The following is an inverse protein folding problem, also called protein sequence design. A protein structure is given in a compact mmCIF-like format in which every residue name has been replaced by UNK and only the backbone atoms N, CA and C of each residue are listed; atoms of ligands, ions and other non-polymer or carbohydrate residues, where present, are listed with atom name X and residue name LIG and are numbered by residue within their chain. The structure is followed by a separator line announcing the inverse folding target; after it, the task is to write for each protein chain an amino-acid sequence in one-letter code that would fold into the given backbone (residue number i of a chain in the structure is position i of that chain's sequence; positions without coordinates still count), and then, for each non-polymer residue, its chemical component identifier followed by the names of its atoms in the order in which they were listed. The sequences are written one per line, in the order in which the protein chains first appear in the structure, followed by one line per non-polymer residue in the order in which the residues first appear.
data_IF_585671923989
#
_entry.id   IF_585671923989
#
_cell.length_a   1.000
_cell.length_b   1.000
_cell.length_c   1.000
_cell.angle_alpha   90.00
_cell.angle_beta   90.00
_cell.angle_gamma   90.00
#
_symmetry.space_group_name_H-M   'P 1'
#
loop_
_entity.id
_entity.type
_entity.pdbx_description
1 polymer ?
#
# COMPACT_ATOMS: atom_id res chain seq x y z
N UNK A 1 16.54 -7.25 -3.55
CA UNK A 1 15.42 -7.01 -2.91
C UNK A 1 14.86 -8.80 -3.07
N UNK A 2 14.44 -9.32 -4.46
CA UNK A 2 13.85 -10.60 -4.58
C UNK A 2 14.59 -11.70 -3.88
N UNK A 3 15.83 -11.46 -3.61
CA UNK A 3 16.41 -13.24 -3.11
C UNK A 3 14.93 -13.47 -1.80
N UNK A 4 15.16 -12.57 -0.74
CA UNK A 4 14.50 -12.90 0.15
C UNK A 4 13.08 -13.43 -0.29
N UNK A 5 12.45 -12.81 -1.08
CA UNK A 5 11.29 -13.88 -1.09
C UNK A 5 11.25 -14.71 -2.18
N UNK A 6 11.92 -15.17 -2.75
CA UNK A 6 12.81 -16.21 -3.64
C UNK A 6 11.59 -17.37 -2.91
N UNK A 7 10.62 -18.00 -4.07
CA UNK A 7 10.41 -19.47 -3.87
C UNK A 7 9.22 -19.28 -3.10
N UNK A 8 8.51 -17.95 -2.36
CA UNK A 8 7.39 -17.63 -2.15
C UNK A 8 6.48 -18.25 -3.20
N UNK A 9 5.47 -19.12 -2.90
CA UNK A 9 4.51 -19.16 -3.89
C UNK A 9 3.47 -17.94 -4.36
N UNK A 10 3.61 -17.23 -5.74
CA UNK A 10 2.96 -16.68 -6.01
C UNK A 10 3.69 -15.01 -5.75
N UNK A 11 4.79 -14.67 -5.80
CA UNK A 11 5.65 -14.03 -6.26
C UNK A 11 5.86 -13.49 -7.34
N UNK A 12 5.78 -12.75 -8.15
CA UNK A 12 6.19 -12.53 -9.74
C UNK A 12 7.18 -13.10 -9.83
N UNK A 13 7.55 -13.84 -11.35
CA UNK A 13 9.01 -14.02 -11.74
C UNK A 13 8.79 -13.30 -12.78
N UNK A 14 10.02 -12.86 -13.19
CA UNK A 14 10.20 -11.90 -14.45
C UNK A 14 10.09 -12.90 -15.35
N UNK A 15 9.34 -12.82 -16.76
CA UNK A 15 9.93 -13.43 -17.51
C UNK A 15 10.67 -13.26 -18.77
N UNK A 16 9.97 -11.66 -19.36
CA UNK A 16 10.90 -10.56 -20.41
C UNK A 16 11.33 -9.07 -19.64
N UNK A 17 11.74 -8.73 -20.16
CA UNK A 17 12.19 -6.97 -20.21
C UNK A 17 12.39 -6.68 -21.31
N UNK A 18 11.73 -5.25 -21.32
CA UNK A 18 12.39 -4.22 -22.69
C UNK A 18 12.82 -3.19 -22.54
N UNK A 19 14.11 -2.84 -22.67
CA UNK A 19 14.46 -1.19 -22.10
C UNK A 19 13.73 -0.37 -23.35
N UNK A 20 13.32 0.59 -23.17
CA UNK A 20 12.79 1.28 -23.98
C UNK A 20 13.09 2.92 -23.52
N UNK A 21 13.92 3.13 -24.67
CA UNK A 21 14.81 4.26 -24.75
C UNK A 21 13.33 5.24 -25.67
N UNK A 22 13.08 6.81 -24.85
CA UNK A 22 12.26 7.68 -25.15
C UNK A 22 12.66 8.42 -26.28
N UNK A 23 14.02 8.31 -26.21
CA UNK A 23 14.93 9.45 -26.67
C UNK A 23 14.41 10.81 -26.91
N UNK A 24 14.00 11.11 -26.04
CA UNK A 24 14.04 12.54 -24.83
C UNK A 24 13.58 12.33 -23.59
N UNK A 25 13.38 13.93 -23.39
CA UNK A 25 12.87 13.80 -21.98
C UNK A 25 11.09 13.21 -21.70
N UNK A 26 11.12 12.21 -21.40
CA UNK A 26 9.91 11.62 -21.39
C UNK A 26 9.04 12.33 -20.48
N UNK A 27 7.70 12.39 -20.84
CA UNK A 27 6.33 12.96 -20.17
C UNK A 27 6.77 12.50 -18.67
N UNK A 28 6.63 11.49 -18.50
CA UNK A 28 6.84 10.34 -17.32
C UNK A 28 7.74 11.10 -16.49
N UNK A 29 9.06 12.02 -16.62
CA UNK A 29 9.39 12.67 -15.59
C UNK A 29 9.05 13.74 -14.92
N UNK A 30 7.91 14.04 -15.77
CA UNK A 30 7.23 15.23 -15.22
C UNK A 30 5.89 14.76 -13.80
N UNK A 31 5.98 13.53 -13.61
CA UNK A 31 5.53 13.31 -12.44
C UNK A 31 5.96 12.86 -11.10
N UNK A 32 6.78 12.93 -11.08
CA UNK A 32 7.82 13.10 -10.19
C UNK A 32 8.85 14.30 -9.32
N UNK A 33 8.89 15.32 -10.59
CA UNK A 33 9.16 16.70 -10.33
C UNK A 33 8.56 17.55 -10.95
N UNK A 34 7.09 17.79 -10.80
CA UNK A 34 6.73 19.10 -10.87
C UNK A 34 6.84 20.26 -10.31
N UNK A 35 7.66 20.17 -9.26
CA UNK A 35 7.90 21.30 -8.12
C UNK A 35 9.61 21.55 -8.59
N UNK A 36 10.16 21.02 -9.49
CA UNK A 36 11.73 21.46 -9.28
C UNK A 36 11.62 22.26 -10.13
N UNK A 37 11.91 23.38 -10.78
CA UNK A 37 12.32 24.29 -11.25
C UNK A 37 14.10 23.84 -11.54
N UNK A 38 14.40 23.47 -12.46
CA UNK A 38 15.91 23.25 -12.75
C UNK A 38 16.87 21.83 -12.69
N UNK A 39 16.00 20.97 -13.12
CA UNK A 39 16.88 19.58 -13.77
C UNK A 39 16.80 19.56 -14.87
N UNK A 40 18.26 19.62 -14.90
CA UNK A 40 18.38 19.02 -16.25
C UNK A 40 17.77 17.88 -17.29
N UNK A 41 17.48 17.70 -18.70
CA UNK A 41 16.69 16.53 -18.89
C UNK A 41 17.60 15.36 -18.32
N UNK A 42 16.80 14.67 -17.36
CA UNK A 42 17.60 13.32 -17.17
C UNK A 42 17.26 12.41 -18.06
N UNK A 43 18.05 11.37 -18.48
CA UNK A 43 18.01 10.70 -19.65
C UNK A 43 17.10 9.53 -18.67
N UNK A 44 15.36 9.65 -18.95
CA UNK A 44 14.68 8.82 -18.02
C UNK A 44 14.55 7.36 -19.23
N UNK A 45 15.49 6.32 -18.51
CA UNK A 45 15.29 4.93 -19.36
C UNK A 45 13.63 4.60 -18.51
N UNK A 46 13.24 3.50 -19.68
CA UNK A 46 11.89 3.11 -19.23
C UNK A 46 12.03 1.25 -19.73
N UNK A 47 11.83 0.62 -18.29
CA UNK A 47 11.82 -0.71 -18.40
C UNK A 47 9.95 -0.82 -18.54
N UNK A 48 9.66 -2.01 -19.73
CA UNK A 48 8.29 -2.61 -19.39
C UNK A 48 8.74 -4.22 -18.81
N UNK A 49 8.32 -4.32 -17.54
CA UNK A 49 8.40 -5.53 -16.92
C UNK A 49 7.37 -6.64 -17.35
N UNK A 50 7.53 -7.98 -17.89
CA UNK A 50 6.52 -8.87 -18.50
C UNK A 50 6.71 -10.16 -16.87
N UNK A 51 5.84 -10.59 -16.31
CA UNK A 51 5.77 -10.99 -14.83
C UNK A 51 4.75 -11.67 -15.36
N UNK A 52 5.48 -13.19 -14.39
CA UNK A 52 4.24 -14.47 -14.26
C UNK A 52 4.14 -14.60 -12.77
N UNK A 53 2.95 -15.13 -11.89
CA UNK A 53 1.94 -15.52 -13.05
C UNK A 53 0.75 -14.75 -13.42
N UNK A 54 0.23 -14.52 -14.55
CA UNK A 54 -0.55 -13.54 -15.00
C UNK A 54 -1.59 -13.38 -13.53
N UNK A 55 -2.27 -12.41 -13.13
CA UNK A 55 -3.31 -12.46 -12.09
C UNK A 55 -3.84 -10.94 -12.33
N UNK A 56 -5.36 -11.93 -11.82
CA UNK A 56 -6.61 -10.61 -11.83
C UNK A 56 -6.58 -9.98 -10.95
N UNK A 57 -6.63 -8.52 -10.63
CA UNK A 57 -6.91 -7.79 -9.58
C UNK A 57 -8.58 -8.14 -8.94
N UNK A 58 -7.81 -8.16 -7.03
CA UNK A 58 -9.08 -8.74 -6.29
C UNK A 58 -10.55 -7.75 -6.26
N UNK A 59 -10.50 -7.14 -6.76
CA UNK A 59 -11.49 -6.36 -6.41
C UNK A 59 -12.75 -7.20 -8.28
N UNK A 60 -12.32 -7.89 -8.81
CA UNK A 60 -12.86 -8.34 -9.85
C UNK A 60 -13.33 -9.90 -9.58
N UNK A 61 -13.38 -10.26 -8.26
CA UNK A 61 -13.80 -11.85 -7.85
C UNK A 61 -14.77 -11.98 -8.63
N UNK A 62 -15.08 -13.28 -8.70
CA UNK A 62 -16.70 -13.83 -8.76
C UNK A 62 -17.20 -14.43 -8.36
N UNK A 63 -16.59 -14.53 -6.95
CA UNK A 63 -17.53 -15.30 -5.51
C UNK A 63 -16.97 -14.53 -4.15
N UNK A 64 -18.20 -14.98 -3.37
CA UNK A 64 -17.51 -14.63 -1.84
C UNK A 64 -16.47 -15.88 -1.63
N UNK A 65 -16.92 -17.23 -2.38
CA UNK A 65 -15.96 -17.90 -2.21
C UNK A 65 -14.46 -18.07 -2.16
N UNK A 66 -14.30 -16.78 -4.24
CA UNK A 66 -13.16 -17.07 -4.32
C UNK A 66 -12.43 -15.85 -3.37
N UNK A 67 -13.19 -14.92 -3.06
CA UNK A 67 -12.58 -13.95 -2.15
C UNK A 67 -11.81 -13.97 -0.63
N UNK A 68 -12.85 -15.01 0.01
CA UNK A 68 -12.11 -15.82 1.35
C UNK A 68 -11.33 -16.69 0.83
N UNK A 69 -11.01 -17.70 -0.52
CA UNK A 69 -10.11 -18.45 -0.92
C UNK A 69 -8.87 -17.61 -0.65
N UNK A 70 -8.83 -16.67 -1.49
CA UNK A 70 -7.96 -15.81 -1.94
C UNK A 70 -7.25 -15.30 -0.46
N UNK A 71 -8.02 -14.61 0.15
CA UNK A 71 -7.82 -14.32 1.62
C UNK A 71 -7.07 -15.09 2.63
N UNK A 72 -7.48 -16.40 2.60
CA UNK A 72 -7.18 -17.47 3.32
C UNK A 72 -5.52 -17.83 2.46
N UNK A 73 -5.23 -17.59 1.38
CA UNK A 73 -4.26 -18.01 0.76
C UNK A 73 -3.24 -17.16 1.15
N UNK A 74 -3.73 -15.87 1.35
CA UNK A 74 -2.34 -14.76 1.69
C UNK A 74 -2.18 -14.67 2.78
N UNK A 75 -2.83 -15.59 3.88
CA UNK A 75 -2.87 -15.06 5.32
C UNK A 75 -1.78 -16.50 5.33
N UNK A 76 -1.89 -17.66 5.21
CA UNK A 76 -1.33 -18.93 5.28
C UNK A 76 0.13 -18.88 4.15
N UNK A 77 0.62 -18.18 3.24
CA UNK A 77 1.55 -18.43 2.15
C UNK A 77 2.56 -16.85 2.89
N UNK A 78 2.10 -16.24 3.03
CA UNK A 78 2.89 -14.95 2.81
C UNK A 78 3.52 -14.60 4.25
N UNK A 79 2.41 -14.79 5.83
CA UNK A 79 3.24 -14.95 7.19
C UNK A 79 4.18 -16.19 7.56
N UNK A 80 3.82 -17.45 6.77
CA UNK A 80 5.15 -18.65 7.47
C UNK A 80 6.15 -18.52 7.23
N UNK A 81 6.76 -17.35 6.12
CA UNK A 81 8.14 -17.35 5.88
C UNK A 81 9.32 -15.99 6.43
N UNK A 82 8.61 -15.72 7.39
CA UNK A 82 9.22 -14.17 7.83
C UNK A 82 9.72 -13.37 7.14
N UNK A 83 8.75 -12.98 6.24
CA UNK A 83 9.04 -11.98 5.29
C UNK A 83 7.46 -10.95 5.48
N UNK A 84 7.73 -9.49 5.74
CA UNK A 84 7.05 -8.56 5.72
C UNK A 84 6.97 -8.09 3.94
N UNK A 85 5.68 -7.81 4.04
CA UNK A 85 5.31 -6.85 2.38
C UNK A 85 5.19 -5.71 2.81
N UNK A 86 5.17 -5.12 3.94
CA UNK A 86 4.52 -3.67 4.12
C UNK A 86 3.67 -2.70 3.23
N UNK A 87 3.61 -3.13 1.97
CA UNK A 87 2.32 -2.53 1.04
C UNK A 87 1.25 -3.15 1.20
N UNK A 88 0.77 -3.65 1.73
CA UNK A 88 -0.78 -4.93 1.48
C UNK A 88 -1.83 -3.55 1.31
N UNK A 89 -2.16 -3.46 0.32
CA UNK A 89 -2.73 -2.17 -0.60
C UNK A 89 -3.84 -3.04 -1.18
N UNK A 90 -4.81 -2.42 -1.70
CA UNK A 90 -5.76 -3.17 -2.39
C UNK A 90 -5.56 -3.33 -4.12
N UNK A 91 -4.22 -2.54 -4.38
CA UNK A 91 -4.40 -3.10 -5.60
C UNK A 91 -2.71 -3.55 -5.94
N UNK A 92 -2.34 -4.33 -4.57
CA UNK A 92 -1.32 -5.45 -4.69
C UNK A 92 -2.16 -6.82 -4.25
N UNK A 93 -3.12 -6.86 -3.83
CA UNK A 93 -3.82 -8.27 -3.74
C UNK A 93 -4.37 -8.54 -5.11
N UNK A 94 -4.28 -10.34 -5.28
CA UNK A 94 -4.22 -10.34 -6.78
C UNK A 94 -4.86 -11.89 -6.51
N UNK A 95 -5.71 -12.64 -7.69
CA UNK A 95 -6.23 -13.71 -7.63
C UNK A 95 -5.81 -14.51 -8.74
N UNK A 96 -5.27 -15.86 -8.93
CA UNK A 96 -4.82 -16.71 -9.95
C UNK A 96 -5.82 -17.87 -10.34
N UNK A 97 -5.56 -18.14 -11.31
CA UNK A 97 -6.21 -19.13 -11.71
C UNK A 97 -5.30 -20.76 -11.64
N UNK A 98 -4.94 -21.37 -10.76
CA UNK A 98 -4.97 -22.81 -10.60
C UNK A 98 -5.40 -23.92 -10.79
N UNK A 99 -4.88 -24.88 -10.64
CA UNK A 99 -5.03 -26.30 -11.44
C UNK A 99 -6.31 -27.03 -10.03
N UNK A 100 -5.91 -26.09 -8.91
CA UNK A 100 -7.07 -26.32 -7.91
C UNK A 100 -8.31 -25.55 -7.32
N UNK A 101 -8.38 -24.45 -8.58
CA UNK A 101 -9.10 -23.28 -8.79
C UNK A 101 -8.31 -21.85 -8.44
N UNK A 102 -9.15 -20.94 -7.48
CA UNK A 102 -8.43 -19.64 -7.37
C UNK A 102 -7.17 -19.67 -6.07
N UNK A 103 -6.01 -18.93 -6.57
CA UNK A 103 -5.31 -19.05 -5.56
C UNK A 103 -4.96 -17.51 -5.39
N UNK A 104 -4.93 -16.88 -4.31
CA UNK A 104 -4.89 -15.55 -3.80
C UNK A 104 -3.32 -15.16 -3.58
N UNK A 105 -2.86 -13.94 -4.28
CA UNK A 105 -1.27 -13.45 -4.39
C UNK A 105 -1.21 -11.80 -3.77
N UNK A 106 -0.32 -11.88 -3.20
CA UNK A 106 0.42 -10.42 -3.52
C UNK A 106 1.73 -10.35 -4.38
N UNK A 107 1.47 -9.11 -4.49
CA UNK A 107 2.63 -8.25 -5.84
C UNK A 107 3.11 -7.00 -5.23
N UNK A 108 4.32 -6.16 -5.73
CA UNK A 108 4.64 -5.29 -5.14
C UNK A 108 5.63 -5.70 -4.15
N UNK A 109 6.40 -6.14 -4.04
CA UNK A 109 7.16 -6.84 -2.71
C UNK A 109 8.37 -5.55 -2.83
N UNK A 110 8.67 -4.56 -3.13
CA UNK A 110 9.91 -4.01 -3.70
C UNK A 110 9.92 -3.18 -2.82
N UNK A 111 9.14 -3.19 -1.24
CA UNK A 111 9.14 -2.83 -0.23
C UNK A 111 9.56 -3.85 0.78
N UNK A 112 9.15 -5.08 0.44
CA UNK A 112 9.67 -5.97 1.60
C UNK A 112 10.83 -6.50 2.45
N UNK A 113 10.56 -6.81 3.63
CA UNK A 113 11.77 -6.97 4.50
C UNK A 113 11.87 -8.42 5.13
N UNK A 114 12.90 -8.78 5.40
CA UNK A 114 13.03 -10.17 6.26
C UNK A 114 12.60 -9.39 7.72
N UNK A 115 12.03 -10.39 8.50
CA UNK A 115 11.75 -10.36 10.20
C UNK A 115 13.13 -10.48 10.90
N UNK A 116 13.67 -9.45 11.28
CA UNK A 116 14.72 -9.13 11.71
C UNK A 116 14.47 -9.26 13.60
N UNK A 117 15.95 -9.54 14.00
CA UNK A 117 15.44 -9.92 15.46
C UNK A 117 15.02 -8.72 16.16
N UNK A 118 14.99 -7.17 16.00
CA UNK A 118 14.59 -6.19 16.81
C UNK A 118 13.53 -5.78 15.95
N UNK A 119 12.61 -6.15 14.82
CA UNK A 119 12.02 -5.93 14.31
C UNK A 119 11.66 -4.44 13.78
N UNK A 120 13.05 -3.87 13.90
CA UNK A 120 12.64 -2.39 13.54
C UNK A 120 13.31 -1.69 12.27
N UNK A 121 12.19 -1.12 11.58
CA UNK A 121 12.84 -0.79 10.25
C UNK A 121 12.84 0.98 10.02
N UNK A 122 13.64 1.23 8.94
CA UNK A 122 13.24 2.65 8.50
C UNK A 122 11.96 2.88 8.09
N UNK A 123 11.40 4.08 7.74
CA UNK A 123 10.10 4.40 7.26
C UNK A 123 10.82 4.29 5.80
N UNK A 124 10.36 3.29 5.20
CA UNK A 124 10.38 3.30 3.30
C UNK A 124 9.62 4.04 2.81
N UNK A 125 9.39 5.03 2.41
CA UNK A 125 8.44 5.91 1.22
C UNK A 125 7.09 5.07 0.90
N UNK A 126 6.18 5.87 0.47
CA UNK A 126 4.64 5.97 0.25
C UNK A 126 4.12 4.49 0.64
N UNK A 127 3.37 4.68 1.81
CA UNK A 127 2.52 3.50 1.97
C UNK A 127 1.21 3.76 2.15
N UNK A 128 0.24 2.89 1.42
CA UNK A 128 -0.98 3.16 1.15
C UNK A 128 -1.82 3.95 2.43
N UNK A 129 -1.27 4.79 3.19
CA UNK A 129 -2.45 5.59 4.52
C UNK A 129 -3.90 4.52 4.88
N UNK A 130 -4.79 4.66 4.10
CA UNK A 130 -5.69 4.09 4.23
C UNK A 130 -5.81 2.59 4.77
N UNK A 131 -4.73 1.81 4.60
CA UNK A 131 -4.79 0.51 4.55
C UNK A 131 -3.54 0.40 5.43
N UNK A 132 -2.89 1.23 6.22
CA UNK A 132 -1.88 1.10 7.12
C UNK A 132 -2.31 0.66 8.84
N UNK A 133 -1.67 -0.23 9.19
CA UNK A 133 -1.83 -0.63 10.68
C UNK A 133 -1.87 0.64 11.35
N UNK A 134 -2.85 0.72 12.99
CA UNK A 134 -2.77 1.34 13.76
C UNK A 134 -1.65 1.71 14.51
N UNK A 135 -1.00 0.73 14.57
CA UNK A 135 0.38 0.67 15.76
C UNK A 135 1.27 1.11 14.44
N UNK A 136 1.43 1.33 13.71
CA UNK A 136 2.65 1.64 12.72
C UNK A 136 1.79 3.09 12.63
N UNK A 137 0.90 3.41 12.29
CA UNK A 137 0.16 5.05 12.01
C UNK A 137 0.59 5.66 13.76
N UNK A 138 0.30 4.96 14.72
CA UNK A 138 0.78 5.60 16.19
C UNK A 138 2.43 5.95 16.32
N UNK A 139 3.01 5.04 15.83
CA UNK A 139 4.25 5.40 16.07
C UNK A 139 5.44 6.31 14.68
N UNK A 140 4.13 6.95 13.69
CA UNK A 140 4.70 7.93 12.80
C UNK A 140 3.93 9.31 13.10
N UNK A 141 2.37 9.06 13.72
CA UNK A 141 2.03 10.29 14.69
C UNK A 141 2.98 11.65 15.27
N UNK A 142 4.12 11.11 15.38
CA UNK A 142 4.59 12.10 16.79
C UNK A 142 5.35 12.95 15.44
N UNK A 143 5.98 12.29 14.21
CA UNK A 143 6.84 12.53 13.30
C UNK A 143 5.71 13.57 12.29
N UNK A 144 4.57 12.98 12.23
CA UNK A 144 3.79 13.51 11.42
C UNK A 144 3.15 15.23 11.24
N UNK A 145 2.78 15.70 12.97
CA UNK A 145 2.51 16.53 13.46
C UNK A 145 3.59 18.02 13.29
N UNK A 146 4.49 17.96 12.73
CA UNK A 146 5.37 19.65 12.31
C UNK A 146 4.60 19.99 11.31
N UNK A 147 3.45 20.69 11.71
CA UNK A 147 2.87 21.53 10.75
C UNK A 147 3.54 22.97 9.90
N UNK A 148 3.67 23.20 8.32
CA UNK A 148 4.53 23.75 7.73
C UNK A 148 4.57 25.07 8.59
N UNK A 149 3.37 25.94 8.91
CA UNK A 149 3.11 27.14 10.28
C UNK A 149 4.40 27.48 10.39
N UNK A 150 4.77 26.78 11.43
CA UNK A 150 6.14 27.06 12.38
C UNK A 150 7.93 27.06 11.69
N UNK A 151 7.68 26.65 10.72
CA UNK A 151 9.17 26.78 9.74
C UNK A 151 10.04 28.04 9.60
N UNK A 152 9.81 29.28 10.32
CA UNK A 152 10.41 30.33 10.33
C UNK A 152 11.21 30.71 11.69
N UNK A 153 11.00 30.12 12.94
CA UNK A 153 11.63 30.77 14.30
C UNK A 153 12.29 29.50 14.91
N UNK A 154 13.31 28.67 14.51
CA UNK A 154 14.44 27.95 15.73
C UNK A 154 15.50 27.42 14.87
N UNK A 155 16.28 27.69 14.44
CA UNK A 155 17.80 26.98 13.99
C UNK A 155 18.39 26.26 15.03
N UNK A 156 18.10 25.23 16.40
CA UNK A 156 18.48 24.62 16.85
C UNK A 156 17.79 23.38 17.07
N UNK A 157 17.72 22.54 16.32
CA UNK A 157 17.43 21.43 17.13
C UNK A 157 17.84 20.20 15.40
N UNK A 158 18.59 19.22 16.13
CA UNK A 158 18.88 18.10 14.81
C UNK A 158 17.38 17.43 14.34
N UNK A 159 16.91 18.21 13.17
CA UNK A 159 15.94 17.27 12.80
C UNK A 159 16.75 15.97 12.13
N UNK A 160 15.96 14.82 12.71
CA UNK A 160 16.35 13.50 12.54
C UNK A 160 15.11 13.42 11.00
N UNK A 161 15.85 13.63 9.77
CA UNK A 161 14.66 12.88 8.43
C UNK A 161 13.73 11.58 8.75
N UNK A 162 12.83 11.76 8.49
CA UNK A 162 11.69 10.90 8.71
C UNK A 162 12.13 9.38 7.96
N UNK A 163 13.22 9.42 7.06
CA UNK A 163 13.96 7.83 6.57
C UNK A 163 15.03 7.56 7.62
N UNK A 164 15.58 8.40 8.42
CA UNK A 164 15.85 7.65 9.81
C UNK A 164 15.12 7.21 10.92
N UNK A 165 14.04 7.30 10.97
CA UNK A 165 12.99 6.90 12.08
C UNK A 165 12.81 5.56 12.05
N UNK A 166 12.93 4.63 12.44
CA UNK A 166 13.06 3.17 12.98
C UNK A 166 12.19 3.02 13.70
N UNK A 167 11.03 2.81 13.27
CA UNK A 167 9.76 2.08 13.83
C UNK A 167 9.77 0.43 13.76
N UNK A 168 8.89 -0.05 15.04
CA UNK A 168 9.04 -1.28 15.52
C UNK A 168 7.65 -1.97 13.99
N UNK A 169 7.89 -3.09 13.44
CA UNK A 169 7.44 -3.59 12.50
C UNK A 169 6.92 -4.78 12.72
N UNK A 170 5.76 -5.83 12.15
CA UNK A 170 5.83 -7.11 12.83
C UNK A 170 4.77 -7.62 11.40
N UNK A 171 4.85 -8.90 11.49
CA UNK A 171 3.99 -9.76 10.57
C UNK A 171 2.32 -8.92 11.42
N UNK A 172 1.99 -8.72 12.11
CA UNK A 172 0.43 -8.62 12.53
C UNK A 172 0.34 -7.48 12.02
N UNK A 173 1.47 -6.09 11.54
CA UNK A 173 1.20 -5.12 10.87
C UNK A 173 0.33 -5.39 8.96
N UNK A 174 1.12 -6.21 8.84
CA UNK A 174 0.76 -7.08 7.16
C UNK A 174 -1.23 -7.52 7.13
N UNK A 175 -1.23 -8.16 8.17
CA UNK A 175 -2.62 -8.98 8.86
C UNK A 175 -3.48 -7.69 9.07
N UNK A 176 -3.23 -6.77 9.71
CA UNK A 176 -4.19 -5.50 9.75
C UNK A 176 -4.53 -4.99 8.53
N UNK A 177 -3.59 -4.94 7.81
CA UNK A 177 -3.30 -4.24 6.47
C UNK A 177 -4.77 -5.05 5.50
N UNK A 178 -4.21 -6.41 5.63
CA UNK A 178 -5.03 -7.50 4.61
C UNK A 178 -6.54 -6.94 5.27
N UNK A 179 -6.46 -7.20 6.48
CA UNK A 179 -8.12 -6.97 7.49
C UNK A 179 -8.81 -5.72 6.77
N UNK A 180 -7.88 -4.86 6.85
CA UNK A 180 -8.71 -3.59 6.38
C UNK A 180 -8.77 -3.52 4.91
N UNK A 181 -8.66 -4.28 3.84
CA UNK A 181 -8.24 -4.45 2.62
C UNK A 181 -9.73 -5.38 2.22
N UNK A 182 -10.01 -6.44 3.34
CA UNK A 182 -11.40 -6.91 3.11
C UNK A 182 -12.23 -6.34 3.46
N UNK A 183 -12.19 -5.35 4.65
CA UNK A 183 -13.31 -4.52 5.31
C UNK A 183 -13.67 -3.70 4.00
N UNK A 184 -12.70 -3.00 3.02
CA UNK A 184 -12.95 -2.13 2.01
C UNK A 184 -13.46 -2.38 0.88
N UNK A 185 -13.20 -3.89 0.38
CA UNK A 185 -14.04 -4.88 -0.24
C UNK A 185 -15.52 -5.18 0.01
N UNK A 186 -15.99 -4.96 1.44
CA UNK A 186 -17.02 -5.97 1.80
C UNK A 186 -17.89 -4.23 1.39
N UNK A 187 -17.33 -2.99 1.95
CA UNK A 187 -17.91 -1.90 2.18
C UNK A 187 -18.20 -1.15 0.59
N UNK A 188 -16.81 -1.32 -0.54
CA UNK A 188 -17.03 -0.43 -1.22
C UNK A 188 -18.22 -1.48 -2.96
N UNK A 189 -18.00 -2.73 -2.67
CA UNK A 189 -18.24 -3.80 -3.93
C UNK A 189 -19.94 -4.33 -3.47
N UNK A 190 -20.66 -4.24 -4.24
CA UNK A 190 -22.06 -4.50 -3.76
C UNK A 190 -21.82 -6.41 -4.31
N UNK A 191 -20.87 -6.92 -4.61
CA UNK A 191 -21.01 -8.27 -4.84
C UNK A 191 -19.74 -8.27 -5.96
N UNK A 192 -19.76 -9.64 -6.58
CA UNK A 192 -18.77 -9.78 -7.38
C UNK A 192 -18.50 -8.71 -8.59
N UNK A 193 -17.84 -8.95 -9.04
CA UNK A 193 -16.85 -8.56 -10.76
C UNK A 193 -16.98 -7.00 -10.33
N UNK A 194 -16.27 -6.67 -9.39
CA UNK A 194 -16.28 -5.12 -9.48
C UNK A 194 -17.08 -4.14 -9.47
N UNK A 195 -18.88 -4.58 -9.01
CA UNK A 195 -19.29 -3.87 -9.68
C UNK A 195 -19.37 -2.69 -7.54
N UNK A 196 -19.56 -2.05 -8.17
CA UNK A 196 -19.64 -0.87 -6.62
C UNK A 196 -20.83 -0.59 -6.41
N UNK A 197 -20.73 0.01 -5.04
CA UNK A 197 -22.09 0.81 -4.59
C UNK A 197 -21.98 2.03 -5.37
N UNK A 198 -22.89 2.41 -5.75
CA UNK A 198 -23.15 3.97 -5.99
C UNK A 198 -23.58 4.37 -4.50
N UNK A 199 -22.43 5.07 -4.10
CA UNK A 199 -21.83 5.83 -2.69
C UNK A 199 -23.07 7.29 -3.22
N UNK A 200 -23.96 7.63 -2.63
CA UNK A 200 -25.02 8.74 -2.65
C UNK A 200 -23.40 10.18 -2.53
N UNK A 201 -23.34 11.16 -3.22
CA UNK A 201 -22.27 12.36 -2.77
C UNK A 201 -22.40 12.95 -1.59
N UNK A 202 -23.81 12.68 -0.79
CA UNK A 202 -24.19 13.08 -0.07
C UNK A 202 -23.68 12.20 1.74
N UNK A 203 -22.94 11.05 1.19
CA UNK A 203 -22.58 10.04 2.56
C UNK A 203 -21.17 9.52 2.47
N UNK A 204 -20.49 10.33 1.74
CA UNK A 204 -19.00 10.35 2.13
C UNK A 204 -18.95 10.62 3.20
N UNK A 205 -18.57 9.66 4.62
CA UNK A 205 -17.97 9.98 5.67
C UNK A 205 -16.79 11.53 5.30
N UNK A 206 -17.76 12.47 5.88
CA UNK A 206 -16.73 13.88 6.48
C UNK A 206 -15.36 13.96 5.15
N UNK A 207 -14.94 14.87 4.17
CA UNK A 207 -13.64 15.14 4.18
C UNK A 207 -12.84 15.33 5.13
N UNK A 208 -11.79 14.26 6.15
CA UNK A 208 -11.24 14.56 7.13
C UNK A 208 -10.73 16.24 6.77
N UNK A 209 -11.26 17.26 7.32
CA UNK A 209 -11.29 18.62 7.83
C UNK A 209 -10.48 18.75 8.67
N UNK A 210 -9.25 19.19 8.80
CA UNK A 210 -8.10 19.38 9.55
C UNK A 210 -8.95 20.10 11.00
N UNK A 211 -10.40 20.43 11.18
CA UNK A 211 -10.69 21.39 11.54
C UNK A 211 -11.65 20.29 12.72
N UNK A 212 -11.26 19.63 13.59
CA UNK A 212 -12.12 18.60 14.46
C UNK A 212 -12.04 19.73 16.14
N UNK A 213 -12.93 20.89 15.85
CA UNK A 213 -12.83 21.86 17.11
C UNK A 213 -15.00 22.64 17.48
N UNK A 214 -15.85 21.09 17.30
CA UNK A 214 -16.69 20.90 18.39
C UNK A 214 -17.50 19.55 18.22
N UNK A 215 -17.87 19.19 19.29
CA UNK A 215 -19.17 17.96 19.52
C UNK A 215 -20.64 18.84 19.09
N UNK A 216 -21.67 18.67 18.45
CA UNK A 216 -22.72 18.47 18.59
C UNK A 216 -23.53 17.24 19.18
N UNK A 217 -23.57 16.97 20.69
CA UNK A 217 -24.41 15.92 21.13
C UNK A 217 -25.62 16.73 21.37
N UNK A 218 -26.99 16.10 21.35
CA UNK A 218 -28.29 16.30 21.50
C UNK A 218 -29.39 16.63 20.22
N UNK A 219 -30.32 15.47 20.39
CA UNK A 219 -31.59 15.89 20.37
C UNK A 219 -32.54 14.97 19.95
N UNK A 220 -32.82 13.94 21.30
CA UNK A 220 -34.52 13.39 21.24
C UNK A 220 -35.08 12.66 20.90
N UNK A 221 -35.43 11.44 21.94
CA UNK A 221 -35.91 10.39 21.75
C UNK A 221 -37.31 10.98 21.70
N UNK A 222 -38.57 10.61 20.77
CA UNK A 222 -40.00 10.20 21.15
C UNK A 222 -40.30 8.82 21.10
#
# INVERSE_FOLDING_TARGET
MMKIVSGIRGVPSLVEYMVVDLGGTGHTCTYCFQNVESVKPLHCLHLRLVFEPYAMPMQLFKTKKELLTCFRDLVCKTFNRHVIHYNSSLNNVMSVADANGILGLLIDWEFSAQIMADDRYTIAGMRTLPFMSINILEQITPYASEEPSKRRKLATSSKIPLSDVKIKQTWHNDLESLFYVLVYLYIKFKGPMGLQHKIPDTTLPMQWSADASTPPYQSRIR
#
